data_IF_378059322951
#
_entry.id   IF_378059322951
#
_cell.length_a   1.000
_cell.length_b   1.000
_cell.length_c   1.000
_cell.angle_alpha   90.00
_cell.angle_beta   90.00
_cell.angle_gamma   90.00
#
_symmetry.space_group_name_H-M   'P 1'
#
loop_
_entity.id
_entity.type
_entity.pdbx_description
1 polymer ?
#
# COMPACT_ATOMS: atom_id res chain seq x y z
N UNK A 1 -1.55 -6.73 -14.56
CA UNK A 1 -0.57 -5.69 -14.20
C UNK A 1 -0.25 -5.44 -16.01
N UNK A 2 -0.27 -4.89 -16.68
CA UNK A 2 0.17 -4.53 -18.44
C UNK A 2 0.90 -4.44 -19.10
N UNK A 3 1.23 -2.93 -18.07
CA UNK A 3 2.53 -2.35 -17.95
C UNK A 3 3.60 -2.29 -16.56
N UNK A 4 4.35 -3.33 -16.76
CA UNK A 4 4.67 -3.45 -15.66
C UNK A 4 6.04 -4.59 -15.94
N UNK A 5 6.97 -4.08 -15.75
CA UNK A 5 8.09 -5.46 -15.94
C UNK A 5 9.13 -5.26 -14.31
N UNK A 6 8.79 -6.14 -14.07
CA UNK A 6 10.18 -6.48 -12.94
C UNK A 6 11.16 -7.90 -13.11
N UNK A 7 12.43 -7.13 -13.32
CA UNK A 7 13.71 -8.09 -13.30
C UNK A 7 14.85 -8.22 -12.12
N UNK A 8 14.20 -7.95 -10.62
CA UNK A 8 14.71 -8.71 -9.67
C UNK A 8 13.61 -8.38 -8.41
N UNK A 9 13.39 -9.20 -7.11
CA UNK A 9 12.83 -9.31 -6.40
C UNK A 9 13.42 -7.71 -5.43
N UNK A 10 14.93 -7.32 -5.36
CA UNK A 10 15.33 -6.02 -4.80
C UNK A 10 15.02 -4.89 -4.93
N UNK A 11 14.63 -4.41 -5.95
CA UNK A 11 14.01 -3.41 -6.62
C UNK A 11 14.95 -2.45 -6.98
N UNK A 12 16.37 -2.63 -7.29
CA UNK A 12 17.55 -2.06 -8.24
C UNK A 12 16.76 -1.85 -9.81
N UNK A 13 17.30 -0.62 -9.89
CA UNK A 13 16.72 -0.43 -11.60
C UNK A 13 18.54 -0.14 -12.56
N UNK A 14 19.18 -0.88 -12.13
CA UNK A 14 20.94 -1.06 -13.20
C UNK A 14 20.49 -1.35 -14.41
N UNK A 15 19.25 -2.53 -14.73
CA UNK A 15 19.39 -3.09 -16.00
C UNK A 15 19.38 -2.32 -16.75
N UNK A 16 19.43 -2.81 -18.20
CA UNK A 16 18.81 -3.06 -19.33
C UNK A 16 18.26 -3.15 -20.22
N UNK A 17 16.66 -3.33 -20.32
CA UNK A 17 15.50 -1.98 -20.26
C UNK A 17 16.23 -2.18 -18.79
N UNK A 18 15.37 -1.40 -18.64
CA UNK A 18 15.25 -1.31 -16.80
C UNK A 18 13.80 -1.25 -16.25
N UNK A 19 13.33 -2.10 -15.21
CA UNK A 19 12.06 -2.49 -14.65
C UNK A 19 11.62 -1.14 -14.42
N UNK A 20 9.94 -1.03 -14.98
CA UNK A 20 9.43 -0.16 -14.91
C UNK A 20 7.29 -0.36 -14.54
N UNK A 21 7.09 0.52 -13.95
CA UNK A 21 5.42 -0.09 -13.51
C UNK A 21 4.70 1.35 -13.60
N UNK A 22 2.87 1.32 -13.54
CA UNK A 22 2.48 2.30 -13.05
C UNK A 22 1.76 2.48 -11.81
N UNK A 23 1.16 3.44 -11.37
CA UNK A 23 0.51 4.14 -10.11
C UNK A 23 -0.57 2.92 -10.65
N UNK A 24 -1.18 2.59 -11.16
CA UNK A 24 -2.55 1.81 -11.50
C UNK A 24 -2.01 0.06 -11.49
N UNK A 25 -0.73 -0.27 -12.04
CA UNK A 25 -0.44 -1.23 -11.85
C UNK A 25 -0.27 -1.52 -10.19
N UNK A 26 0.70 -0.49 -9.92
CA UNK A 26 1.02 -0.86 -8.03
C UNK A 26 -0.08 -0.80 -7.24
N UNK A 27 -1.34 -0.17 -7.75
CA UNK A 27 -2.16 -0.33 -6.80
C UNK A 27 -3.26 -1.52 -6.73
N UNK A 28 -3.34 -2.15 -8.24
CA UNK A 28 -3.46 -3.69 -8.08
C UNK A 28 -3.19 -4.60 -7.92
N UNK A 29 -1.40 -4.82 -7.66
CA UNK A 29 -0.91 -5.56 -7.28
C UNK A 29 -0.74 -4.98 -5.43
N UNK A 30 -0.85 -3.91 -4.60
CA UNK A 30 -1.19 -3.75 -3.34
C UNK A 30 -2.37 -4.47 -2.96
N UNK A 31 -3.60 -4.57 -3.79
CA UNK A 31 -4.91 -4.97 -3.36
C UNK A 31 -5.01 -6.61 -3.51
N UNK A 32 -4.02 -7.10 -4.41
CA UNK A 32 -4.02 -8.25 -4.50
C UNK A 32 -3.40 -9.15 -3.04
N UNK A 33 -1.75 -8.33 -2.74
CA UNK A 33 -1.09 -8.41 -1.77
C UNK A 33 -1.86 -8.18 -0.15
N UNK A 34 -2.73 -7.34 -0.02
CA UNK A 34 -3.94 -7.03 1.06
C UNK A 34 -4.83 -8.17 1.32
N UNK A 35 -4.98 -8.75 0.26
CA UNK A 35 -5.64 -10.16 0.56
C UNK A 35 -5.30 -11.14 1.39
N UNK A 36 -3.90 -11.10 1.52
CA UNK A 36 -2.97 -12.13 2.45
C UNK A 36 -2.30 -11.02 3.78
N UNK A 37 -3.14 -11.60 4.80
CA UNK A 37 -2.99 -10.82 6.08
C UNK A 37 -1.76 -11.23 6.77
N UNK A 38 -0.80 -12.71 6.34
CA UNK A 38 0.43 -11.94 6.67
C UNK A 38 1.39 -11.05 5.95
N UNK A 39 0.80 -10.44 5.03
CA UNK A 39 1.54 -9.48 4.26
C UNK A 39 1.46 -8.31 4.62
N UNK A 40 -0.09 -8.10 5.58
CA UNK A 40 -0.41 -6.75 6.18
C UNK A 40 0.38 -6.67 7.41
N UNK A 41 0.34 -8.02 8.25
CA UNK A 41 1.06 -8.15 9.54
C UNK A 41 2.67 -7.13 9.12
N UNK A 42 3.49 -7.90 8.59
CA UNK A 42 4.36 -7.44 8.09
C UNK A 42 4.73 -6.12 7.74
N UNK A 43 3.79 -5.77 6.94
CA UNK A 43 3.64 -4.50 6.19
C UNK A 43 3.62 -3.17 7.31
N UNK A 44 2.68 -3.49 8.40
CA UNK A 44 2.00 -2.55 9.10
C UNK A 44 3.10 -2.63 10.44
N UNK A 45 4.01 -3.41 10.99
CA UNK A 45 5.23 -3.39 11.86
C UNK A 45 6.03 -2.27 12.05
N UNK A 46 5.96 -1.46 12.89
CA UNK A 46 7.17 0.09 13.09
C UNK A 46 8.49 -0.70 13.19
N UNK A 47 8.61 -1.46 13.64
CA UNK A 47 9.77 -2.16 14.42
C UNK A 47 9.69 -3.67 14.36
N UNK A 48 10.72 -4.86 13.76
CA UNK A 48 11.09 -5.97 14.22
C UNK A 48 12.43 -6.57 14.40
N UNK A 49 12.28 -7.63 15.31
CA UNK A 49 13.58 -7.94 15.39
C UNK A 49 13.27 -9.22 14.44
N UNK A 50 14.91 -9.54 13.71
CA UNK A 50 14.53 -10.59 13.36
C UNK A 50 16.04 -11.50 14.05
N UNK A 51 16.43 -12.65 13.87
CA UNK A 51 17.36 -13.52 13.79
C UNK A 51 17.23 -14.62 12.69
N UNK A 52 18.71 -14.64 11.89
CA UNK A 52 19.37 -15.31 11.21
C UNK A 52 20.36 -16.20 11.58
N UNK A 53 20.07 -17.37 10.70
CA UNK A 53 21.89 -17.98 10.86
C UNK A 53 22.57 -17.98 10.20
N UNK A 54 24.12 -17.00 10.46
CA UNK A 54 25.12 -16.94 9.62
C UNK A 54 25.59 -18.35 9.01
N UNK A 55 26.75 -18.10 7.78
CA UNK A 55 26.99 -18.99 7.33
C UNK A 55 28.00 -19.81 8.22
N UNK A 56 28.85 -19.78 9.19
CA UNK A 56 29.51 -19.69 10.34
C UNK A 56 28.74 -20.50 11.41
N UNK A 57 27.37 -20.37 11.38
CA UNK A 57 26.32 -21.47 12.04
C UNK A 57 25.99 -20.20 13.19
N UNK A 58 26.63 -19.24 13.43
CA UNK A 58 26.71 -18.61 15.02
C UNK A 58 24.95 -17.60 14.37
N UNK A 59 24.25 -17.58 15.41
CA UNK A 59 22.64 -16.66 15.15
C UNK A 59 22.95 -15.11 15.31
N UNK A 60 22.14 -14.23 14.31
CA UNK A 60 22.53 -12.54 14.13
C UNK A 60 21.47 -12.11 13.81
N UNK A 61 21.25 -11.28 15.25
CA UNK A 61 20.01 -10.44 15.26
C UNK A 61 20.33 -8.85 14.26
N UNK A 62 18.82 -8.97 14.01
CA UNK A 62 18.52 -7.41 13.38
C UNK A 62 17.40 -7.02 13.40
N UNK A 63 17.73 -5.75 14.11
CA UNK A 63 16.11 -4.73 14.24
C UNK A 63 15.85 -3.86 12.90
N UNK A 64 15.00 -4.43 11.87
CA UNK A 64 14.24 -4.13 11.33
C UNK A 64 13.71 -2.44 11.47
N UNK A 65 13.56 -1.57 10.89
CA UNK A 65 12.65 -0.50 10.68
C UNK A 65 11.74 -0.14 9.69
N UNK A 66 10.71 0.03 10.41
CA UNK A 66 10.04 0.40 8.87
C UNK A 66 10.21 1.87 8.56
N UNK A 67 10.38 2.25 6.65
CA UNK A 67 10.43 3.68 6.42
C UNK A 67 9.58 4.42 6.06
N UNK A 68 8.18 3.89 6.26
CA UNK A 68 6.99 4.42 5.91
C UNK A 68 7.28 5.47 7.39
N UNK A 69 7.10 6.85 7.11
CA UNK A 69 7.19 7.79 8.33
C UNK A 69 6.04 8.08 8.57
N UNK A 70 4.62 7.67 7.84
CA UNK A 70 3.65 7.55 8.38
C UNK A 70 2.70 6.88 8.30
N UNK A 71 3.46 6.31 9.11
CA UNK A 71 2.70 4.61 9.98
C UNK A 71 1.85 5.48 11.03
N UNK A 72 0.60 5.04 11.01
CA UNK A 72 -0.09 4.75 12.07
C UNK A 72 -0.82 6.42 11.90
N UNK A 73 -0.40 7.19 11.20
CA UNK A 73 -1.28 8.68 10.80
C UNK A 73 -2.59 8.30 10.11
N UNK A 74 -3.75 9.01 10.00
CA UNK A 74 -5.14 8.66 9.75
C UNK A 74 -5.48 7.48 9.27
N UNK A 75 -5.02 6.05 10.05
CA UNK A 75 -5.54 4.78 9.42
C UNK A 75 -4.33 4.35 8.65
N UNK A 76 -3.04 5.02 8.38
CA UNK A 76 -2.09 4.31 7.52
C UNK A 76 -1.36 2.89 7.88
N UNK A 77 -1.42 1.97 7.26
CA UNK A 77 -0.96 0.40 7.88
C UNK A 77 0.58 0.22 7.27
N UNK A 78 0.74 0.65 6.16
CA UNK A 78 1.85 0.09 5.46
C UNK A 78 1.99 1.32 3.88
N UNK A 79 2.55 0.79 2.91
CA UNK A 79 3.12 -0.22 2.04
C UNK A 79 4.20 -0.59 1.75
N UNK A 80 4.98 0.26 1.19
CA UNK A 80 6.19 0.28 0.88
C UNK A 80 6.78 1.31 0.47
N UNK A 81 7.87 2.02 0.97
CA UNK A 81 8.78 2.96 0.26
C UNK A 81 10.00 2.72 -0.67
N UNK A 82 10.12 3.55 -1.51
CA UNK A 82 11.15 3.55 -3.03
C UNK A 82 12.21 4.35 -2.97
N UNK A 83 13.17 4.62 -3.11
CA UNK A 83 13.97 5.65 -4.10
C UNK A 83 14.59 5.00 -5.15
N UNK A 84 15.19 5.41 -6.09
CA UNK A 84 16.55 5.31 -6.91
C UNK A 84 16.73 6.90 -7.40
N UNK A 85 17.86 6.85 -8.61
CA UNK A 85 17.85 7.87 -9.22
C UNK A 85 17.21 8.07 -10.44
N UNK A 86 16.78 6.79 -10.86
CA UNK A 86 15.91 6.97 -12.12
C UNK A 86 14.39 6.86 -11.98
N UNK A 87 13.46 6.43 -10.44
CA UNK A 87 12.29 6.49 -10.22
C UNK A 87 11.79 7.67 -9.52
N UNK A 88 13.39 8.36 -8.81
CA UNK A 88 12.79 9.26 -7.98
C UNK A 88 11.92 8.76 -6.59
N UNK A 89 11.66 9.60 -5.45
CA UNK A 89 10.78 9.19 -4.76
C UNK A 89 9.70 8.62 -4.72
N UNK A 90 9.10 7.01 -3.93
CA UNK A 90 7.74 6.63 -4.58
C UNK A 90 7.45 6.00 -3.53
N UNK A 91 6.25 6.02 -3.17
CA UNK A 91 5.36 5.60 -1.71
C UNK A 91 4.26 4.41 -2.61
N UNK A 92 3.69 3.72 -1.83
CA UNK A 92 2.85 3.06 -1.30
C UNK A 92 2.38 3.20 -0.24
N UNK A 93 0.66 3.56 -0.18
CA UNK A 93 0.38 3.42 1.14
C UNK A 93 -1.02 2.66 1.17
N UNK A 94 -1.42 2.16 1.92
CA UNK A 94 -2.48 1.38 2.61
C UNK A 94 -3.62 2.10 3.99
N UNK A 95 -4.20 2.51 3.66
CA UNK A 95 -5.10 3.12 4.98
C UNK A 95 -6.73 2.61 5.17
N UNK A 96 -6.67 2.33 6.72
CA UNK A 96 -7.66 1.50 7.11
C UNK A 96 -9.02 2.20 7.40
N UNK A 97 -9.81 2.29 7.68
CA UNK A 97 -10.98 2.60 9.03
C UNK A 97 -11.71 1.77 9.39
N UNK A 98 -12.73 1.29 10.36
CA UNK A 98 -13.56 0.48 10.90
C UNK A 98 -14.71 0.61 9.58
N UNK A 99 -14.88 -0.92 9.41
CA UNK A 99 -16.02 -1.27 8.64
C UNK A 99 -17.51 -0.42 9.06
N UNK A 100 -17.95 -0.36 8.12
CA UNK A 100 -19.50 0.03 8.20
C UNK A 100 -20.43 -1.20 7.95
N UNK A 101 -21.07 -0.82 8.89
CA UNK A 101 -22.62 -2.46 8.74
C UNK A 101 -23.21 -2.04 7.77
N UNK A 102 -24.16 -3.12 7.17
CA UNK A 102 -24.87 -2.01 6.07
C UNK A 102 -26.08 -3.49 5.89
N UNK A 103 -27.41 -3.11 5.70
CA UNK A 103 -28.27 -4.38 5.49
C UNK A 103 -27.94 -4.42 3.91
N UNK A 104 -27.81 -5.67 3.69
CA UNK A 104 -27.68 -6.51 2.08
C UNK A 104 -29.55 -6.63 1.51
N UNK A 105 -29.43 -6.97 0.56
CA UNK A 105 -30.76 -7.30 -0.11
C UNK A 105 -31.84 -7.43 0.60
N UNK A 106 -30.85 -9.48 1.17
CA UNK A 106 -31.47 -10.21 1.66
C UNK A 106 -31.76 -10.00 3.71
N UNK A 107 -32.04 -8.59 4.00
CA UNK A 107 -31.64 -8.53 4.98
C UNK A 107 -30.82 -8.34 6.10
N UNK A 108 -29.43 -9.16 5.79
CA UNK A 108 -28.33 -9.76 6.07
C UNK A 108 -27.78 -8.63 6.89
N UNK A 109 -27.02 -8.06 8.24
CA UNK A 109 -26.13 -7.22 8.35
C UNK A 109 -24.54 -7.81 7.87
N UNK A 110 -24.04 -7.09 7.16
CA UNK A 110 -22.63 -7.11 6.41
C UNK A 110 -21.44 -5.92 7.04
N UNK A 111 -20.35 -6.48 7.54
CA UNK A 111 -19.38 -5.43 7.27
C UNK A 111 -18.90 -4.85 6.24
N UNK A 112 -19.19 -4.24 5.67
CA UNK A 112 -17.96 -3.22 4.38
C UNK A 112 -16.75 -2.53 4.90
N UNK A 113 -15.65 -3.25 4.19
CA UNK A 113 -14.55 -2.74 5.09
C UNK A 113 -13.78 -1.48 4.23
N UNK A 114 -13.35 -0.76 4.83
CA UNK A 114 -12.91 0.83 4.46
C UNK A 114 -11.32 0.86 4.24
N UNK A 115 -11.17 0.71 2.97
CA UNK A 115 -9.70 1.15 2.70
C UNK A 115 -9.14 1.80 1.52
N UNK A 116 -8.42 2.75 1.69
CA UNK A 116 -7.74 3.54 0.36
C UNK A 116 -6.46 2.83 0.52
N UNK A 117 -6.20 2.97 -1.06
CA UNK A 117 -4.57 2.70 -1.76
C UNK A 117 -4.29 3.93 -2.42
N UNK A 118 -2.93 4.62 -2.13
CA UNK A 118 -2.68 5.62 -2.26
C UNK A 118 -1.43 4.83 -2.78
N UNK A 119 -0.78 5.91 -4.34
CA UNK A 119 0.55 5.29 -5.23
C UNK A 119 1.31 6.04 -5.69
N UNK A 120 2.02 6.77 -5.02
CA UNK A 120 2.99 8.37 -5.39
C UNK A 120 4.10 7.95 -6.51
N UNK A 121 4.78 8.37 -7.30
CA UNK A 121 5.85 7.64 -8.40
C UNK A 121 6.65 9.12 -8.60
N UNK A 122 7.53 8.95 -8.29
CA UNK A 122 8.87 10.38 -8.41
C UNK A 122 7.98 11.76 -7.74
N UNK A 123 7.31 11.28 -6.55
CA UNK A 123 7.38 12.41 -5.88
C UNK A 123 8.33 13.27 -5.20
N UNK A 124 7.80 14.56 -5.49
CA UNK A 124 8.58 15.82 -4.99
C UNK A 124 8.91 15.82 -3.23
N UNK A 125 7.99 15.18 -2.88
CA UNK A 125 7.43 15.57 -1.45
C UNK A 125 6.60 13.82 -1.04
N UNK A 126 6.91 12.98 -1.00
CA UNK A 126 6.26 11.70 -0.67
C UNK A 126 5.37 11.11 -0.01
N UNK A 127 5.77 11.77 1.32
CA UNK A 127 5.21 12.07 2.57
C UNK A 127 4.18 13.08 2.60
N UNK A 128 4.40 14.06 2.77
CA UNK A 128 3.33 15.06 2.26
C UNK A 128 2.35 15.39 1.57
N UNK A 129 2.37 14.99 0.30
CA UNK A 129 1.39 14.55 -0.70
C UNK A 129 0.74 13.79 -0.23
N UNK A 130 1.39 12.16 -0.03
CA UNK A 130 0.86 10.89 0.46
C UNK A 130 -0.67 10.84 1.72
N UNK A 131 -0.14 12.00 2.69
CA UNK A 131 -1.00 12.26 3.97
C UNK A 131 -2.18 13.06 3.45
N UNK A 132 -1.86 14.40 2.45
CA UNK A 132 -2.81 14.80 1.59
C UNK A 132 -3.77 14.26 1.21
N UNK A 133 -2.97 13.24 0.11
CA UNK A 133 -4.22 12.11 -0.67
C UNK A 133 -4.94 10.99 0.06
N UNK A 134 -4.20 10.40 0.97
CA UNK A 134 -5.46 9.66 2.06
C UNK A 134 -6.25 10.19 2.70
N UNK A 135 -5.99 11.85 2.75
CA UNK A 135 -7.10 12.69 3.24
C UNK A 135 -8.07 13.22 2.42
N UNK A 136 -7.68 13.48 1.58
CA UNK A 136 -8.87 13.63 0.34
C UNK A 136 -9.45 12.52 -0.37
N UNK A 137 -8.60 11.40 -0.34
CA UNK A 137 -9.42 9.89 -0.42
C UNK A 137 -10.63 9.80 0.66
N UNK A 138 -9.96 9.83 1.93
CA UNK A 138 -11.40 9.85 2.97
C UNK A 138 -12.66 10.52 2.69
N UNK A 139 -12.18 12.12 2.22
CA UNK A 139 -13.18 12.78 1.98
C UNK A 139 -14.24 12.69 1.25
N UNK A 140 -13.62 11.75 0.01
CA UNK A 140 -14.05 11.31 -1.52
C UNK A 140 -15.05 10.09 -1.02
N UNK A 141 -14.38 9.34 -0.71
CA UNK A 141 -14.86 8.05 0.39
C UNK A 141 -16.25 8.65 0.76
N UNK A 142 -16.44 9.73 1.91
CA UNK A 142 -17.53 9.82 2.99
C UNK A 142 -18.82 10.47 1.90
N UNK A 143 -18.25 11.18 0.84
CA UNK A 143 -18.93 11.78 0.02
C UNK A 143 -19.73 10.37 -1.06
N UNK A 144 -18.70 9.71 -1.37
CA UNK A 144 -19.58 8.03 -2.12
C UNK A 144 -20.41 7.52 -1.30
N UNK A 145 -20.13 7.45 0.31
CA UNK A 145 -20.80 6.82 0.88
C UNK A 145 -22.53 7.29 1.24
N UNK A 146 -22.06 8.61 1.46
CA UNK A 146 -23.40 9.85 1.06
C UNK A 146 -24.45 9.32 0.27
N UNK A 147 -23.73 9.42 -1.16
CA UNK A 147 -24.45 9.11 -2.27
C UNK A 147 -25.16 7.81 -1.96
N UNK A 148 -25.27 6.83 -1.90
CA UNK A 148 -25.25 5.34 -2.30
C UNK A 148 -24.50 4.71 -2.56
N UNK A 149 -23.27 5.19 -2.61
CA UNK A 149 -22.30 3.89 -3.38
C UNK A 149 -22.47 4.09 -4.62
N UNK A 150 -22.01 4.87 -5.28
CA UNK A 150 -22.37 4.97 -6.92
C UNK A 150 -21.56 4.03 -7.66
N UNK A 151 -21.78 2.60 -8.47
CA UNK A 151 -20.55 2.37 -8.91
C UNK A 151 -20.59 2.76 -10.57
N UNK A 152 -19.46 3.37 -10.90
CA UNK A 152 -19.27 3.93 -11.92
C UNK A 152 -18.94 2.39 -13.00
N UNK A 153 -19.45 2.04 -14.09
CA UNK A 153 -19.03 1.30 -15.40
C UNK A 153 -17.80 1.31 -15.59
N UNK A 154 -17.02 2.87 -15.75
CA UNK A 154 -15.63 3.34 -16.14
C UNK A 154 -14.76 2.39 -14.99
N UNK A 155 -15.09 1.96 -14.06
CA UNK A 155 -14.18 2.43 -12.94
C UNK A 155 -13.55 0.94 -12.18
N UNK A 156 -13.93 -0.27 -12.79
CA UNK A 156 -13.40 -1.70 -13.01
C UNK A 156 -11.54 -1.20 -13.17
N UNK A 157 -10.85 -1.12 -11.94
CA UNK A 157 -9.42 -1.21 -12.42
C UNK A 157 -9.28 -2.46 -12.44
#
# INVERSE_FOLDING_TARGET
MKRTLFLNPHGLDNSSPPPHSTAADMARLTRYAYSNGGFNFYASQPTREISIQGADGLPRSFLLRNTNELLGQDGIEGVKTGRTSRAGDCLILAADRDAVPVTNAQGQKVAIPRRLIVVLLASPDRFGEGLAMVRRGWDLHERWMSQGRPVSKRTSL
#
